data_IF_088883409391
#
_entry.id   IF_088883409391
#
_cell.length_a   1.000
_cell.length_b   1.000
_cell.length_c   1.000
_cell.angle_alpha   90.00
_cell.angle_beta   90.00
_cell.angle_gamma   90.00
#
_symmetry.space_group_name_H-M   'P 1'
#
loop_
_entity.id
_entity.type
_entity.pdbx_description
1 polymer ?
#
# COMPACT_ATOMS: atom_id res chain seq x y z
N UNK A 1 35.22 15.29 -9.78
CA UNK A 1 33.94 15.95 -9.05
C UNK A 1 33.36 15.56 -7.62
N UNK A 2 33.40 16.53 -6.71
CA UNK A 2 33.05 16.67 -5.55
C UNK A 2 31.45 16.39 -5.02
N UNK A 3 30.71 16.38 -5.69
CA UNK A 3 29.35 16.19 -6.30
C UNK A 3 29.24 14.24 -5.74
N UNK A 4 30.73 13.41 -6.41
CA UNK A 4 30.74 12.03 -5.58
C UNK A 4 31.46 11.66 -5.31
N UNK A 5 32.07 12.42 -4.19
CA UNK A 5 32.86 12.21 -3.06
C UNK A 5 31.63 12.65 -2.21
N UNK A 6 30.75 13.37 -2.01
CA UNK A 6 29.66 14.53 -0.94
C UNK A 6 28.52 12.51 -1.15
N UNK A 7 28.28 12.01 -2.30
CA UNK A 7 27.72 11.24 -2.61
C UNK A 7 27.85 9.73 -1.35
N UNK A 8 29.39 9.85 -1.77
CA UNK A 8 29.92 8.34 -1.10
C UNK A 8 29.61 8.61 0.24
N UNK A 9 30.43 9.89 0.83
CA UNK A 9 29.73 9.97 2.15
C UNK A 9 28.06 9.91 3.13
N UNK A 10 27.63 10.61 2.04
CA UNK A 10 26.30 10.56 2.45
C UNK A 10 25.36 8.68 2.27
N UNK A 11 25.72 8.36 1.32
CA UNK A 11 25.34 6.71 1.56
C UNK A 11 26.48 5.54 2.01
N UNK A 12 27.60 5.88 2.14
CA UNK A 12 28.05 4.75 3.11
C UNK A 12 28.81 5.47 3.80
N UNK A 13 28.98 6.61 4.10
CA UNK A 13 29.85 7.13 5.68
C UNK A 13 28.92 7.14 6.59
N UNK A 14 28.88 5.62 7.08
CA UNK A 14 29.08 5.75 8.77
C UNK A 14 29.35 4.18 9.20
N UNK A 15 30.93 4.32 8.57
CA UNK A 15 31.90 3.21 9.31
C UNK A 15 32.13 3.76 10.76
N UNK A 16 31.13 3.34 12.07
CA UNK A 16 31.29 3.35 12.94
C UNK A 16 32.08 2.07 13.05
N UNK A 17 33.39 2.25 13.58
CA UNK A 17 35.04 1.59 13.41
C UNK A 17 34.92 1.26 15.19
N UNK A 18 34.12 0.64 15.51
CA UNK A 18 34.20 -0.16 17.09
C UNK A 18 34.68 -1.08 17.01
N UNK A 19 35.83 -1.36 16.60
CA UNK A 19 36.83 -2.71 16.74
C UNK A 19 38.25 -2.15 17.88
N UNK A 20 37.59 -2.24 18.93
CA UNK A 20 38.58 -2.64 20.18
C UNK A 20 39.94 -2.79 20.06
N UNK A 21 40.53 -1.44 19.48
CA UNK A 21 42.30 -1.20 19.63
C UNK A 21 42.84 -1.17 20.75
N UNK A 22 42.32 -1.04 22.03
CA UNK A 22 42.92 -1.42 23.15
C UNK A 22 43.50 -2.37 23.82
N UNK A 23 44.58 -3.59 24.14
CA UNK A 23 44.78 -4.30 24.41
C UNK A 23 44.63 -4.34 25.95
N UNK A 24 43.66 -5.44 25.68
CA UNK A 24 42.58 -5.94 26.95
C UNK A 24 43.09 -6.95 28.03
N UNK A 25 44.69 -6.81 28.06
CA UNK A 25 45.24 -7.95 28.74
C UNK A 25 45.36 -8.51 30.11
N UNK A 26 44.71 -7.20 30.68
CA UNK A 26 45.50 -7.24 31.73
C UNK A 26 44.13 -6.23 32.80
N UNK A 27 43.10 -6.36 32.53
CA UNK A 27 41.51 -5.74 33.34
C UNK A 27 40.70 -6.97 33.23
N UNK A 28 40.46 -7.21 34.94
CA UNK A 28 39.22 -8.13 34.67
C UNK A 28 38.22 -8.16 33.82
N UNK A 29 37.20 -9.33 33.75
CA UNK A 29 36.23 -10.09 32.60
C UNK A 29 35.27 -8.41 32.97
N UNK A 30 35.02 -7.95 34.35
CA UNK A 30 33.54 -6.96 34.35
C UNK A 30 33.86 -5.74 34.12
N UNK A 31 35.35 -5.47 33.87
CA UNK A 31 35.68 -3.91 33.73
C UNK A 31 35.66 -3.96 31.86
N UNK A 32 36.14 -5.06 31.20
CA UNK A 32 35.52 -5.24 29.59
C UNK A 32 34.39 -5.42 29.36
N UNK A 33 33.73 -5.98 30.03
CA UNK A 33 32.02 -6.28 29.79
C UNK A 33 31.27 -4.63 30.22
N UNK A 34 31.63 -3.77 31.22
CA UNK A 34 31.37 -2.21 31.72
C UNK A 34 31.60 -1.38 30.42
N UNK A 35 32.63 -1.68 29.85
CA UNK A 35 33.17 -1.22 28.75
C UNK A 35 32.48 -1.02 27.32
N UNK A 36 32.04 -2.45 27.20
CA UNK A 36 31.64 -2.65 25.81
C UNK A 36 30.18 -2.32 26.02
N UNK A 37 29.54 -2.11 27.38
CA UNK A 37 27.92 -2.21 27.54
C UNK A 37 28.19 -0.02 27.13
N UNK A 38 29.33 0.37 28.19
CA UNK A 38 29.29 2.03 27.67
C UNK A 38 28.96 2.31 26.50
N UNK A 39 30.05 1.50 25.82
CA UNK A 39 30.06 1.91 24.06
C UNK A 39 28.72 1.91 23.71
N UNK A 40 28.02 0.62 23.74
CA UNK A 40 26.85 0.17 23.25
C UNK A 40 25.92 1.24 23.20
N UNK A 41 25.36 1.72 24.55
CA UNK A 41 24.74 2.88 25.22
C UNK A 41 25.27 4.13 24.24
N UNK A 42 26.86 4.31 24.04
CA UNK A 42 26.86 5.99 23.49
C UNK A 42 26.62 5.92 22.27
N UNK A 43 26.67 4.39 21.72
CA UNK A 43 26.47 4.40 19.88
C UNK A 43 24.81 4.54 19.96
N UNK A 44 23.91 3.75 20.97
CA UNK A 44 22.33 3.93 20.91
C UNK A 44 21.82 5.54 21.01
N UNK A 45 22.64 6.21 21.98
CA UNK A 45 22.43 7.39 22.34
C UNK A 45 22.62 8.48 21.25
N UNK A 46 23.70 8.40 20.65
CA UNK A 46 23.98 8.81 18.88
C UNK A 46 23.21 9.12 17.78
N UNK A 47 22.52 7.60 17.67
CA UNK A 47 21.73 6.87 16.47
C UNK A 47 20.13 7.51 17.01
N UNK A 48 19.31 7.41 18.31
CA UNK A 48 18.77 8.25 18.80
C UNK A 48 18.54 9.69 18.51
N UNK A 49 19.62 10.21 19.20
CA UNK A 49 20.36 11.70 18.67
C UNK A 49 20.14 12.55 17.05
N UNK A 50 20.68 11.38 16.20
CA UNK A 50 19.91 11.34 14.90
C UNK A 50 18.87 10.95 14.47
N UNK A 51 18.12 10.74 14.86
CA UNK A 51 16.62 10.28 14.35
C UNK A 51 15.87 11.25 14.91
N UNK A 52 16.03 12.05 15.91
CA UNK A 52 15.04 13.02 16.65
C UNK A 52 15.71 14.58 15.58
N UNK A 53 16.77 14.53 14.92
CA UNK A 53 16.90 15.99 14.18
C UNK A 53 16.19 15.35 12.85
N UNK A 54 16.18 14.10 12.56
CA UNK A 54 15.40 14.10 11.18
C UNK A 54 13.82 13.98 11.46
N UNK A 55 13.37 13.41 13.00
CA UNK A 55 11.84 13.87 12.80
C UNK A 55 11.79 15.19 13.50
N UNK A 56 12.49 15.98 13.80
CA UNK A 56 12.04 17.79 13.54
C UNK A 56 12.27 18.36 12.00
N UNK A 57 12.92 18.17 11.58
CA UNK A 57 12.95 18.51 10.09
C UNK A 57 12.08 17.96 9.28
N UNK A 58 11.56 16.82 9.46
CA UNK A 58 9.66 16.38 8.66
C UNK A 58 9.07 17.10 9.77
N UNK A 59 8.78 17.54 10.40
CA UNK A 59 7.82 18.44 11.64
C UNK A 59 8.17 19.54 11.34
N UNK A 60 9.15 20.30 10.97
CA UNK A 60 8.88 21.43 9.68
C UNK A 60 8.56 21.72 8.87
N UNK A 61 8.69 20.56 8.40
CA UNK A 61 8.25 20.52 6.48
C UNK A 61 6.89 20.34 6.58
N UNK A 62 6.36 19.09 7.45
CA UNK A 62 4.87 18.83 7.55
C UNK A 62 4.09 20.40 7.85
N UNK A 63 4.56 20.96 8.87
CA UNK A 63 4.11 22.40 9.33
C UNK A 63 4.14 23.25 8.69
N UNK A 64 5.29 23.75 7.14
CA UNK A 64 4.98 24.32 6.00
C UNK A 64 4.27 23.83 5.02
N UNK A 65 3.82 22.56 5.43
CA UNK A 65 2.65 21.69 4.27
C UNK A 65 0.96 21.92 4.60
N UNK A 66 0.61 22.51 6.11
CA UNK A 66 0.01 23.56 6.20
C UNK A 66 -0.60 24.32 5.67
N UNK A 67 0.31 25.21 5.06
CA UNK A 67 0.24 26.40 4.12
C UNK A 67 0.17 26.55 2.58
N UNK A 68 -0.34 25.38 1.67
CA UNK A 68 -1.10 25.64 0.46
C UNK A 68 -2.78 26.20 0.84
N UNK A 69 -2.01 27.28 0.70
CA UNK A 69 -3.15 28.52 0.52
C UNK A 69 -5.15 27.59 0.44
N UNK A 70 -6.08 28.39 1.54
CA UNK A 70 -7.39 28.64 1.49
C UNK A 70 -7.75 28.11 0.00
N UNK A 71 -8.30 27.43 -0.88
CA UNK A 71 -8.91 27.32 -1.78
C UNK A 71 -10.06 28.27 -1.54
N UNK A 72 -10.49 28.91 -0.63
CA UNK A 72 -10.99 30.05 -0.25
C UNK A 72 -10.70 31.25 -1.50
N UNK A 73 -9.53 31.28 -2.27
CA UNK A 73 -9.34 31.95 -3.39
C UNK A 73 -9.60 31.24 -4.75
N UNK A 74 -10.12 30.22 -4.87
CA UNK A 74 -11.32 30.47 -6.23
C UNK A 74 -12.48 30.93 -6.04
N UNK A 75 -12.00 32.12 -6.98
CA UNK A 75 -12.79 32.93 -6.96
C UNK A 75 -14.55 33.03 -7.10
N UNK A 76 -14.83 33.81 -6.39
CA UNK A 76 -16.35 34.40 -7.26
C UNK A 76 -16.47 33.76 -8.31
N UNK A 77 -17.43 32.92 -8.73
CA UNK A 77 -17.65 31.82 -10.14
C UNK A 77 -17.83 33.03 -10.85
N UNK A 78 -17.28 34.01 -11.63
CA UNK A 78 -17.90 34.70 -12.41
C UNK A 78 -18.27 33.71 -13.70
N UNK A 79 -18.95 32.23 -13.39
CA UNK A 79 -19.40 31.20 -14.11
C UNK A 79 -20.26 31.95 -15.26
N UNK A 80 -19.82 31.94 -16.59
CA UNK A 80 -20.76 32.86 -17.52
C UNK A 80 -21.54 31.53 -16.95
N UNK A 81 -23.31 32.30 -17.55
CA UNK A 81 -24.22 30.91 -17.64
C UNK A 81 -23.70 30.51 -18.29
N UNK A 82 -23.80 28.88 -17.87
CA UNK A 82 -23.71 27.09 -19.02
C UNK A 82 -24.57 27.52 -20.49
N UNK A 83 -23.80 27.64 -21.48
CA UNK A 83 -25.08 27.90 -22.38
C UNK A 83 -25.08 26.42 -22.89
N UNK A 84 -26.41 26.42 -22.48
CA UNK A 84 -27.16 25.15 -22.78
C UNK A 84 -27.70 24.70 -24.57
N UNK A 85 -27.16 23.96 -25.27
CA UNK A 85 -27.67 23.54 -26.18
C UNK A 85 -28.98 22.69 -25.94
N UNK A 86 -29.92 23.37 -26.82
CA UNK A 86 -31.62 22.34 -26.95
C UNK A 86 -31.11 21.61 -28.09
N UNK A 87 -30.84 20.37 -27.42
CA UNK A 87 -31.18 18.57 -28.59
C UNK A 87 -32.17 18.63 -28.44
N UNK A 88 -33.21 18.89 -30.22
CA UNK A 88 -34.50 18.52 -30.42
C UNK A 88 -34.46 16.86 -30.22
N UNK A 89 -34.93 16.50 -29.96
CA UNK A 89 -35.27 15.02 -30.23
C UNK A 89 -36.58 14.54 -30.49
N UNK A 90 -36.19 15.06 -31.66
CA UNK A 90 -37.29 14.51 -33.23
C UNK A 90 -36.72 13.08 -33.25
N UNK A 91 -38.07 12.38 -33.75
CA UNK A 91 -37.88 11.15 -33.81
C UNK A 91 -36.57 10.89 -35.33
N UNK A 92 -36.53 12.08 -36.61
CA UNK A 92 -35.81 12.27 -36.87
C UNK A 92 -34.00 12.48 -36.77
N UNK A 93 -34.01 13.07 -35.58
CA UNK A 93 -32.29 13.25 -35.24
C UNK A 93 -31.90 11.82 -34.60
N UNK A 94 -32.95 11.15 -34.57
CA UNK A 94 -32.48 9.63 -33.76
C UNK A 94 -31.44 8.60 -34.45
N UNK A 95 -31.00 9.35 -35.80
CA UNK A 95 -30.01 8.47 -36.55
C UNK A 95 -28.25 9.20 -36.57
N UNK A 96 -28.03 9.91 -35.27
CA UNK A 96 -26.56 10.16 -35.01
C UNK A 96 -26.04 9.19 -33.79
N UNK A 97 -26.59 9.00 -32.61
CA UNK A 97 -25.80 8.64 -32.00
C UNK A 97 -27.11 7.26 -30.98
N UNK A 98 -27.47 6.30 -31.14
CA UNK A 98 -27.72 5.15 -30.50
C UNK A 98 -27.73 4.95 -29.18
N UNK A 99 -28.51 6.01 -28.04
CA UNK A 99 -28.79 6.17 -26.82
C UNK A 99 -30.05 4.92 -26.81
N UNK A 100 -29.92 3.85 -26.84
CA UNK A 100 -30.82 2.85 -26.66
C UNK A 100 -31.06 2.57 -24.90
N UNK A 101 -32.21 3.20 -24.76
CA UNK A 101 -32.93 2.45 -23.61
C UNK A 101 -33.14 1.16 -23.44
N UNK A 102 -32.01 0.47 -22.63
CA UNK A 102 -32.31 -1.16 -22.33
C UNK A 102 -33.65 -1.07 -21.75
N UNK A 103 -34.39 -2.16 -22.08
CA UNK A 103 -35.68 -2.67 -21.21
C UNK A 103 -35.47 -3.26 -19.79
N UNK A 104 -36.43 -3.03 -18.67
CA UNK A 104 -36.09 -2.91 -17.54
C UNK A 104 -36.93 -4.78 -17.26
N UNK A 105 -35.53 -4.87 -16.74
CA UNK A 105 -35.16 -7.25 -16.26
C UNK A 105 -36.05 -7.25 -15.07
N UNK A 106 -37.44 -7.38 -15.66
CA UNK A 106 -38.47 -7.75 -14.67
C UNK A 106 -38.26 -8.78 -13.84
N UNK A 107 -37.97 -10.16 -14.27
CA UNK A 107 -37.34 -11.64 -13.65
C UNK A 107 -36.15 -12.10 -13.63
N UNK A 108 -35.61 -11.98 -12.58
CA UNK A 108 -33.70 -12.15 -12.39
C UNK A 108 -33.95 -14.12 -11.52
N UNK A 109 -35.25 -14.70 -11.90
CA UNK A 109 -35.57 -15.76 -10.83
C UNK A 109 -34.89 -16.68 -11.13
N UNK A 110 -33.96 -16.77 -12.79
CA UNK A 110 -32.57 -17.72 -13.22
C UNK A 110 -31.72 -17.44 -12.67
N UNK A 111 -31.17 -16.23 -12.21
CA UNK A 111 -29.97 -15.46 -11.58
C UNK A 111 -29.48 -15.73 -10.53
N UNK A 112 -28.99 -16.78 -10.45
CA UNK A 112 -28.28 -17.44 -9.21
C UNK A 112 -29.04 -18.81 -8.69
N UNK A 113 -30.42 -19.20 -9.23
CA UNK A 113 -31.02 -20.83 -8.53
C UNK A 113 -30.08 -21.73 -9.71
N UNK A 114 -29.55 -21.20 -10.45
CA UNK A 114 -28.50 -22.30 -11.59
C UNK A 114 -27.39 -22.70 -10.73
N UNK A 115 -26.79 -21.74 -9.99
CA UNK A 115 -25.63 -21.96 -9.56
C UNK A 115 -25.88 -22.61 -8.28
N UNK A 116 -26.59 -22.66 -7.45
CA UNK A 116 -27.32 -23.50 -5.93
C UNK A 116 -27.12 -25.04 -6.68
N UNK A 117 -28.10 -25.10 -7.68
CA UNK A 117 -28.18 -26.82 -7.82
C UNK A 117 -27.15 -26.93 -8.37
N UNK A 118 -26.16 -26.54 -8.94
CA UNK A 118 -24.86 -26.35 -9.73
C UNK A 118 -23.94 -27.29 -8.09
N UNK A 119 -24.57 -26.49 -7.47
CA UNK A 119 -23.74 -26.64 -6.40
C UNK A 119 -23.92 -27.95 -5.56
N UNK A 120 -25.25 -28.03 -5.40
CA UNK A 120 -25.77 -29.12 -4.46
C UNK A 120 -25.25 -30.81 -5.44
N UNK A 121 -25.71 -30.23 -7.00
CA UNK A 121 -25.34 -31.62 -7.69
C UNK A 121 -23.07 -31.78 -7.32
N UNK A 122 -22.48 -30.51 -7.53
CA UNK A 122 -21.29 -31.26 -6.86
C UNK A 122 -20.97 -31.75 -5.89
N UNK A 123 -21.33 -31.09 -5.01
CA UNK A 123 -21.46 -31.46 -3.72
C UNK A 123 -21.88 -32.92 -3.53
N UNK A 124 -22.81 -33.83 -4.06
CA UNK A 124 -23.27 -34.79 -4.19
C UNK A 124 -22.26 -35.78 -5.15
N UNK A 125 -22.02 -35.63 -6.05
CA UNK A 125 -20.77 -36.23 -6.92
C UNK A 125 -19.09 -36.08 -5.80
N UNK A 126 -18.83 -35.21 -5.33
CA UNK A 126 -17.54 -35.10 -4.57
C UNK A 126 -17.70 -36.32 -3.11
N UNK A 127 -19.16 -36.40 -2.46
CA UNK A 127 -19.08 -36.75 -1.73
C UNK A 127 -19.21 -38.85 -1.89
N UNK A 128 -19.33 -38.82 -2.88
CA UNK A 128 -19.72 -40.11 -3.71
C UNK A 128 -18.07 -40.65 -4.13
N UNK A 129 -18.00 -39.67 -4.68
CA UNK A 129 -16.05 -40.02 -4.74
C UNK A 129 -14.96 -40.36 -4.10
N UNK A 130 -15.49 -39.66 -2.68
CA UNK A 130 -14.92 -39.84 -1.21
C UNK A 130 -15.28 -41.21 -0.42
N UNK A 131 -16.64 -41.98 -0.81
CA UNK A 131 -16.90 -42.67 -0.72
C UNK A 131 -16.28 -43.70 -1.06
N UNK A 132 -16.25 -43.98 -2.05
CA UNK A 132 -15.34 -45.06 -3.54
C UNK A 132 -14.21 -45.09 -3.27
N UNK A 133 -12.83 -44.05 -2.73
CA UNK A 133 -12.03 -43.97 -2.64
C UNK A 133 -12.01 -44.53 -0.98
N UNK A 134 -12.69 -44.17 -0.43
CA UNK A 134 -12.91 -44.87 1.05
C UNK A 134 -12.46 -46.40 0.68
N UNK A 135 -13.49 -46.94 0.51
CA UNK A 135 -13.28 -48.35 0.18
C UNK A 135 -12.62 -48.91 -0.66
N UNK A 136 -11.82 -48.49 -1.83
CA UNK A 136 -10.94 -49.06 -2.38
C UNK A 136 -11.68 -49.61 -3.41
N UNK A 137 -12.89 -48.82 -3.60
CA UNK A 137 -13.60 -49.33 -5.00
C UNK A 137 -13.42 -48.19 -6.05
N UNK A 138 -12.26 -48.24 -7.08
CA UNK A 138 -12.10 -47.54 -8.09
C UNK A 138 -13.03 -48.20 -9.74
N UNK A 139 -14.18 -47.99 -9.36
CA UNK A 139 -14.92 -48.22 -10.80
C UNK A 139 -14.26 -47.59 -11.49
N UNK A 140 -14.08 -48.09 -13.22
CA UNK A 140 -13.06 -47.81 -14.16
C UNK A 140 -13.20 -46.08 -14.39
N UNK A 141 -12.27 -45.86 -14.85
CA UNK A 141 -11.86 -44.56 -15.63
C UNK A 141 -12.20 -44.88 -16.76
#
# INVERSE_FOLDING_TARGET
>A
SDIRKELNEKLFGNSNNNNNGLKNNTEPIYAQVAKKVSAKIDQLNEATSAINRKIDRINKIASVGKGVGGFSGAGRSASPEPIYATIDFDEANQAGFPLRRSAAVNDLSKVGLSREQELTRRIGDLNQAVSEAKTGHFGNL
#
